data_IF_554151889922
#
_entry.id   IF_554151889922
#
_cell.length_a   1.000
_cell.length_b   1.000
_cell.length_c   1.000
_cell.angle_alpha   90.00
_cell.angle_beta   90.00
_cell.angle_gamma   90.00
#
_symmetry.space_group_name_H-M   'P 1'
#
loop_
_entity.id
_entity.type
_entity.pdbx_description
1 polymer ?
#
# COMPACT_ATOMS: atom_id res chain seq x y z
N UNK A 1 14.42 -10.35 6.44
CA UNK A 1 12.81 -9.66 7.60
C UNK A 1 11.29 -10.75 6.50
N UNK A 2 11.06 -10.87 7.71
CA UNK A 2 9.50 -11.47 7.11
C UNK A 2 8.50 -10.59 7.51
N UNK A 3 7.91 -9.96 6.32
CA UNK A 3 6.55 -8.90 6.15
C UNK A 3 5.55 -9.93 6.42
N UNK A 4 5.01 -9.48 7.64
CA UNK A 4 3.42 -10.36 7.96
C UNK A 4 2.41 -9.30 7.41
N UNK A 5 1.91 -8.59 7.14
CA UNK A 5 0.88 -7.84 6.33
C UNK A 5 -0.60 -8.47 7.89
N UNK A 6 -0.92 -7.07 8.63
CA UNK A 6 -2.23 -7.45 8.75
C UNK A 6 -2.97 -7.35 7.58
N UNK A 7 -4.24 -8.37 7.52
CA UNK A 7 -5.16 -8.43 6.57
C UNK A 7 -6.63 -7.78 6.98
N UNK A 8 -6.58 -7.19 6.53
CA UNK A 8 -8.22 -6.65 6.64
C UNK A 8 -9.04 -7.32 5.79
N UNK A 9 -10.39 -7.98 6.15
CA UNK A 9 -11.69 -8.82 5.64
C UNK A 9 -12.10 -7.95 4.57
N UNK A 10 -12.28 -8.41 3.31
CA UNK A 10 -12.94 -7.50 2.30
C UNK A 10 -14.66 -6.99 3.01
N UNK A 11 -14.62 -5.63 3.10
CA UNK A 11 -16.16 -4.87 3.09
C UNK A 11 -17.10 -5.88 1.79
N UNK A 12 -17.95 -6.25 2.54
CA UNK A 12 -18.85 -7.08 1.48
C UNK A 12 -20.21 -5.62 1.38
N UNK A 13 -20.38 -5.25 0.27
CA UNK A 13 -21.78 -4.18 0.13
C UNK A 13 -22.53 -4.36 0.40
N UNK A 14 -23.40 -4.97 1.76
CA UNK A 14 -24.57 -5.78 1.98
C UNK A 14 -25.69 -4.65 2.03
N UNK A 15 -25.33 -3.02 2.52
CA UNK A 15 -25.97 -2.05 2.85
C UNK A 15 -26.33 -1.39 1.92
N UNK A 16 -27.63 -0.64 1.03
CA UNK A 16 -28.23 -0.32 0.24
C UNK A 16 -28.17 1.03 0.39
N UNK A 17 -28.42 1.42 1.65
CA UNK A 17 -27.84 3.06 2.15
C UNK A 17 -26.77 2.94 2.63
N UNK A 18 -25.65 2.17 2.04
CA UNK A 18 -24.10 2.73 2.72
C UNK A 18 -23.59 2.89 0.94
N UNK A 19 -22.68 4.25 0.89
CA UNK A 19 -21.86 4.30 -0.14
C UNK A 19 -20.70 3.56 0.71
N UNK A 20 -20.32 2.81 -0.95
CA UNK A 20 -18.51 1.93 -0.18
C UNK A 20 -17.43 2.63 -1.28
N UNK A 21 -16.30 3.13 -0.81
CA UNK A 21 -14.88 3.32 -1.17
C UNK A 21 -14.44 2.82 -1.48
N UNK A 22 -13.76 2.58 -2.69
CA UNK A 22 -12.55 2.02 -2.42
C UNK A 22 -11.38 3.02 -1.82
N UNK A 23 -10.51 2.03 -1.28
CA UNK A 23 -9.34 2.69 -0.52
C UNK A 23 -8.02 3.28 -1.86
N UNK A 24 -7.64 4.54 -1.31
CA UNK A 24 -6.63 4.65 -2.02
C UNK A 24 -5.42 3.64 -2.26
N UNK A 25 -4.26 3.13 -3.59
CA UNK A 25 -3.30 2.19 -3.63
C UNK A 25 -2.54 2.81 -4.42
N UNK A 26 -1.39 2.15 -4.73
CA UNK A 26 -0.35 2.11 -5.17
C UNK A 26 0.11 0.88 -5.91
N UNK A 27 0.97 0.97 -7.25
CA UNK A 27 0.93 -0.45 -7.64
C UNK A 27 2.58 0.14 -7.52
N UNK A 28 3.07 -0.87 -7.28
CA UNK A 28 4.87 -1.28 -7.34
C UNK A 28 5.87 -0.89 -8.40
N UNK A 29 6.49 -0.24 -8.71
CA UNK A 29 7.45 -0.54 -9.79
C UNK A 29 7.67 -1.84 -10.22
N UNK A 30 7.33 -1.80 -11.95
CA UNK A 30 8.02 -3.41 -12.09
C UNK A 30 9.21 -4.08 -12.48
N UNK A 31 10.49 -3.29 -12.16
CA UNK A 31 11.65 -3.61 -11.81
C UNK A 31 12.10 -3.91 -10.57
N UNK A 32 11.34 -3.60 -9.90
CA UNK A 32 11.74 -3.98 -8.42
C UNK A 32 11.52 -5.22 -7.96
N UNK A 33 12.22 -5.97 -7.93
CA UNK A 33 12.63 -7.69 -7.45
C UNK A 33 12.45 -7.89 -5.87
N UNK A 34 12.12 -9.43 -5.08
CA UNK A 34 12.33 -9.27 -3.78
C UNK A 34 11.36 -8.85 -2.96
N UNK A 35 10.34 -7.92 -3.22
CA UNK A 35 9.56 -6.75 -2.59
C UNK A 35 7.74 -7.20 -3.74
N UNK A 36 7.36 -8.86 -2.59
CA UNK A 36 6.12 -9.09 -3.08
C UNK A 36 5.03 -8.89 -2.14
N UNK A 37 4.04 -7.88 -2.62
CA UNK A 37 2.66 -7.65 -1.45
C UNK A 37 1.89 -8.70 -1.76
N UNK A 38 0.71 -9.44 -1.14
CA UNK A 38 -0.02 -10.15 -1.47
C UNK A 38 -1.69 -9.50 -0.82
N UNK A 39 -2.66 -8.27 -1.39
CA UNK A 39 -3.12 -7.82 -0.67
C UNK A 39 -4.36 -8.46 -0.84
N UNK A 40 -5.37 -8.96 -0.19
CA UNK A 40 -6.32 -10.16 -0.53
C UNK A 40 -7.68 -9.23 -1.27
N UNK A 41 -7.88 -8.24 -1.78
CA UNK A 41 -9.04 -7.21 -2.22
C UNK A 41 -7.79 -6.81 -3.46
N UNK A 42 -7.19 -6.46 -3.69
CA UNK A 42 -5.93 -6.16 -4.88
C UNK A 42 -5.25 -7.07 -5.61
N UNK A 43 -4.99 -6.72 -6.96
CA UNK A 43 -3.79 -7.02 -7.45
C UNK A 43 -2.40 -7.50 -7.21
N UNK A 44 -1.96 -8.45 -7.23
CA UNK A 44 -0.53 -8.49 -7.21
C UNK A 44 0.51 -7.39 -7.57
N UNK A 45 1.58 -7.40 -6.62
CA UNK A 45 1.91 -5.56 -6.99
C UNK A 45 1.53 -4.30 -6.43
N UNK A 46 -0.31 -4.11 -6.34
CA UNK A 46 -0.63 -3.31 -5.67
C UNK A 46 -0.76 -3.52 -3.85
N UNK A 47 -0.63 -2.49 -3.11
CA UNK A 47 -0.53 -2.33 -2.06
C UNK A 47 -1.74 -0.96 -1.70
N UNK A 48 -2.18 -1.19 -0.45
CA UNK A 48 -3.29 0.22 -0.21
C UNK A 48 -2.21 1.18 0.68
N UNK A 49 -2.91 2.62 0.31
CA UNK A 49 -2.07 3.47 1.24
C UNK A 49 -1.81 3.49 2.55
N UNK A 50 -2.64 2.79 3.29
CA UNK A 50 -2.20 2.34 5.11
C UNK A 50 -1.25 1.26 4.55
N UNK A 51 -0.40 0.62 3.66
CA UNK A 51 0.12 0.17 3.58
C UNK A 51 1.58 0.28 3.22
N UNK A 52 1.53 0.88 2.03
CA UNK A 52 2.35 2.09 1.41
C UNK A 52 3.67 2.57 1.91
N UNK A 53 3.79 2.89 2.96
CA UNK A 53 4.42 3.44 4.05
C UNK A 53 6.02 2.97 4.13
N UNK A 54 6.13 1.13 4.45
CA UNK A 54 6.79 0.04 4.12
C UNK A 54 7.69 0.03 2.77
N UNK A 55 6.85 -0.12 1.55
CA UNK A 55 7.29 -0.23 0.48
C UNK A 55 8.24 1.55 -0.23
N UNK A 56 7.16 1.77 0.20
CA UNK A 56 8.47 3.39 0.02
C UNK A 56 9.35 3.78 0.54
N UNK A 57 9.33 3.61 1.77
CA UNK A 57 10.58 3.91 2.72
C UNK A 57 11.79 2.84 2.44
N UNK A 58 11.64 1.64 1.79
CA UNK A 58 12.60 0.49 1.34
C UNK A 58 13.14 1.27 -0.05
N UNK A 59 12.01 1.81 -0.78
CA UNK A 59 12.34 2.01 -2.14
C UNK A 59 13.25 3.77 -2.52
N UNK A 60 12.36 4.72 -1.36
CA UNK A 60 13.48 5.98 -1.13
C UNK A 60 14.50 5.50 -0.52
N UNK A 61 14.46 4.52 0.07
CA UNK A 61 16.64 4.46 0.74
C UNK A 61 16.47 5.13 2.30
N UNK A 62 14.85 5.62 2.54
CA UNK A 62 15.35 6.31 3.72
C UNK A 62 15.68 5.28 4.83
N UNK A 63 16.34 6.16 5.86
CA UNK A 63 16.95 5.82 6.96
C UNK A 63 16.58 6.07 8.50
N UNK A 64 15.38 6.80 8.43
CA UNK A 64 14.17 6.67 9.90
C UNK A 64 13.55 5.93 9.80
N UNK A 65 13.32 4.78 11.51
CA UNK A 65 12.45 4.57 11.26
C UNK A 65 10.64 4.84 11.91
N UNK A 66 10.83 5.64 11.35
CA UNK A 66 9.15 6.71 11.43
C UNK A 66 8.47 6.02 10.43
N UNK A 67 6.99 6.07 10.93
CA UNK A 67 6.35 6.06 9.45
C UNK A 67 5.71 7.07 9.34
N UNK A 68 6.19 7.04 8.07
CA UNK A 68 6.18 9.01 7.20
C UNK A 68 4.31 9.48 7.26
N UNK A 69 4.38 10.03 7.36
CA UNK A 69 2.21 10.43 6.97
C UNK A 69 2.11 10.23 5.72
N UNK A 70 1.13 10.29 5.39
CA UNK A 70 -0.03 9.44 4.72
C UNK A 70 0.36 10.27 3.12
N UNK A 71 0.70 11.82 3.42
CA UNK A 71 1.07 12.70 2.56
C UNK A 71 2.10 13.08 1.89
N UNK A 72 3.17 12.47 2.82
CA UNK A 72 4.47 12.27 2.18
C UNK A 72 4.79 10.68 1.45
N UNK A 73 4.32 9.99 2.29
CA UNK A 73 4.05 8.54 1.57
C UNK A 73 3.59 8.39 -0.18
N UNK A 74 2.45 9.81 -0.48
CA UNK A 74 1.83 10.03 -1.45
C UNK A 74 2.66 10.57 -2.08
N UNK A 75 3.57 11.90 -1.90
CA UNK A 75 3.82 12.43 -2.88
C UNK A 75 5.17 11.56 -3.67
N UNK A 76 5.73 10.54 -2.68
CA UNK A 76 6.78 9.65 -3.10
C UNK A 76 6.12 8.52 -3.86
N UNK A 77 5.33 7.83 -3.86
CA UNK A 77 4.66 7.16 -4.61
C UNK A 77 4.49 7.97 -6.04
N UNK A 78 4.11 9.45 -6.11
CA UNK A 78 3.55 9.78 -7.19
C UNK A 78 4.69 10.31 -8.00
N UNK A 79 6.21 10.57 -7.43
CA UNK A 79 7.18 10.79 -8.30
C UNK A 79 7.88 9.85 -8.48
N UNK A 80 7.93 8.59 -8.30
CA UNK A 80 8.48 7.34 -8.58
C UNK A 80 7.51 6.64 -9.52
N UNK A 81 6.29 7.02 -10.15
CA UNK A 81 5.58 6.42 -11.15
C UNK A 81 6.15 6.81 -12.62
#
# INVERSE_FOLDING_TARGET
>A
MHFHQFMVPPVIGFRRDCPYGKLAAMRLPGDVEGLWTCEYTISRDVVHACHAAGPVHFLEGYGHHEVNTIDVVWEASTSSS
#
